data_IF_901912020683
#
_entry.id   IF_901912020683
#
_cell.length_a   1.000
_cell.length_b   1.000
_cell.length_c   1.000
_cell.angle_alpha   90.00
_cell.angle_beta   90.00
_cell.angle_gamma   90.00
#
_symmetry.space_group_name_H-M   'P 1'
#
loop_
_entity.id
_entity.type
_entity.pdbx_description
1 polymer ?
#
# COMPACT_ATOMS: atom_id res chain seq x y z
N UNK A 1 -34.18 -13.69 9.39
CA UNK A 1 -35.20 -12.69 8.61
C UNK A 1 -33.94 -11.76 8.09
N UNK A 2 -34.26 -11.20 6.98
CA UNK A 2 -33.39 -10.38 6.18
C UNK A 2 -34.04 -8.97 6.19
N UNK A 3 -33.50 -8.14 7.19
CA UNK A 3 -34.42 -6.64 6.58
C UNK A 3 -33.26 -5.92 6.07
N UNK A 4 -34.43 -5.60 4.97
CA UNK A 4 -33.31 -4.34 3.09
C UNK A 4 -33.02 -2.92 4.04
N UNK A 5 -32.68 -2.23 3.38
CA UNK A 5 -31.78 -0.64 3.34
C UNK A 5 -30.88 -0.39 4.00
N UNK A 6 -29.97 -0.82 3.36
CA UNK A 6 -28.59 0.14 2.89
C UNK A 6 -29.26 2.03 2.58
N UNK A 7 -28.75 3.13 3.85
CA UNK A 7 -28.70 4.13 3.95
C UNK A 7 -27.79 4.61 3.86
N UNK A 8 -27.11 4.43 2.13
CA UNK A 8 -26.06 4.94 2.16
C UNK A 8 -26.34 6.65 1.67
N UNK A 9 -25.38 7.40 2.58
CA UNK A 9 -25.62 8.89 2.33
C UNK A 9 -25.75 9.60 1.33
N UNK A 10 -26.95 10.46 0.84
CA UNK A 10 -27.02 10.80 -0.45
C UNK A 10 -25.42 11.49 -1.18
N UNK A 11 -24.85 10.45 -2.17
CA UNK A 11 -24.02 11.17 -2.54
C UNK A 11 -24.21 10.75 -3.91
N UNK A 12 -23.71 11.94 -5.20
CA UNK A 12 -24.06 11.33 -6.55
C UNK A 12 -22.64 11.52 -6.95
N UNK A 13 -22.66 10.38 -8.82
CA UNK A 13 -21.66 10.29 -9.28
C UNK A 13 -21.63 11.57 -10.28
N UNK A 14 -20.36 12.45 -9.73
CA UNK A 14 -19.75 13.17 -10.71
C UNK A 14 -19.91 12.43 -12.35
N UNK A 15 -20.13 13.71 -13.19
CA UNK A 15 -20.20 13.38 -14.81
C UNK A 15 -19.20 13.03 -15.39
N UNK A 16 -19.14 11.90 -16.06
CA UNK A 16 -17.93 11.04 -16.93
C UNK A 16 -17.40 11.78 -17.86
N UNK A 17 -17.98 12.66 -18.38
CA UNK A 17 -17.14 13.26 -19.68
C UNK A 17 -17.64 12.38 -20.48
N UNK A 18 -18.35 13.81 -21.61
CA UNK A 18 -19.68 13.56 -22.93
C UNK A 18 -18.60 11.71 -23.82
N UNK A 19 -17.29 11.92 -23.93
CA UNK A 19 -16.62 10.82 -24.79
C UNK A 19 -16.93 9.95 -23.89
N UNK A 20 -16.95 9.42 -22.76
CA UNK A 20 -17.19 8.40 -22.24
C UNK A 20 -18.69 7.71 -22.31
N UNK A 21 -19.52 8.39 -22.48
CA UNK A 21 -20.84 7.83 -22.96
C UNK A 21 -20.50 7.13 -24.71
N UNK A 22 -20.28 8.17 -25.60
CA UNK A 22 -19.71 7.91 -26.77
C UNK A 22 -18.50 6.51 -27.19
N UNK A 23 -18.40 6.43 -26.32
CA UNK A 23 -17.50 4.65 -26.08
C UNK A 23 -18.52 3.92 -26.17
N UNK A 24 -19.27 3.82 -25.78
CA UNK A 24 -20.28 2.98 -25.64
C UNK A 24 -20.27 1.83 -24.27
N UNK A 25 -20.38 2.69 -22.95
CA UNK A 25 -19.33 1.88 -22.09
C UNK A 25 -20.36 1.03 -21.36
N UNK A 26 -20.08 -0.25 -21.09
CA UNK A 26 -20.50 -1.35 -19.93
C UNK A 26 -20.52 -1.06 -18.30
N UNK A 27 -21.19 -0.49 -17.78
CA UNK A 27 -20.54 0.34 -16.09
C UNK A 27 -22.06 0.21 -15.66
N UNK A 28 -21.92 -0.28 -14.29
CA UNK A 28 -23.13 0.08 -13.02
C UNK A 28 -23.60 1.54 -13.23
N UNK A 29 -23.05 2.70 -13.55
CA UNK A 29 -23.15 3.89 -13.44
C UNK A 29 -24.33 4.01 -14.53
N UNK A 30 -24.04 3.17 -16.01
CA UNK A 30 -25.57 3.53 -16.64
C UNK A 30 -26.59 2.85 -16.12
N UNK A 31 -26.57 1.53 -15.13
CA UNK A 31 -27.52 1.12 -14.57
C UNK A 31 -28.27 2.71 -13.61
N UNK A 32 -27.77 2.73 -12.72
CA UNK A 32 -27.72 4.32 -11.90
C UNK A 32 -28.38 5.11 -12.55
N UNK A 33 -27.63 5.72 -13.91
CA UNK A 33 -28.28 6.88 -14.78
C UNK A 33 -29.88 6.44 -15.48
N UNK A 34 -30.23 5.37 -15.70
CA UNK A 34 -31.22 4.65 -16.20
C UNK A 34 -32.20 4.74 -15.26
N UNK A 35 -32.18 4.15 -14.25
CA UNK A 35 -33.11 4.10 -12.58
C UNK A 35 -33.62 5.55 -12.55
N UNK A 36 -32.59 6.54 -12.30
CA UNK A 36 -33.13 8.32 -12.35
C UNK A 36 -33.86 8.75 -13.67
N UNK A 37 -33.41 8.05 -14.52
CA UNK A 37 -34.30 8.34 -15.72
C UNK A 37 -35.79 8.43 -16.16
N UNK A 38 -35.90 6.99 -15.06
CA UNK A 38 -37.06 6.10 -14.85
C UNK A 38 -37.95 7.12 -14.29
N UNK A 39 -37.17 6.87 -12.92
CA UNK A 39 -38.06 7.97 -11.54
C UNK A 39 -38.59 9.43 -11.70
N UNK A 40 -37.16 10.12 -12.74
CA UNK A 40 -37.91 11.10 -13.80
C UNK A 40 -38.98 11.15 -14.53
N UNK A 41 -39.87 10.02 -15.03
CA UNK A 41 -41.03 9.82 -16.22
C UNK A 41 -40.35 9.86 -17.36
N UNK A 42 -38.92 10.00 -18.00
CA UNK A 42 -38.40 9.48 -18.99
C UNK A 42 -37.70 8.16 -19.30
N UNK A 43 -38.82 7.15 -19.53
CA UNK A 43 -38.49 6.02 -19.44
C UNK A 43 -38.53 5.01 -20.78
N UNK A 44 -37.72 5.10 -21.95
CA UNK A 44 -37.64 4.77 -22.98
C UNK A 44 -37.22 3.17 -22.81
N UNK A 45 -37.26 2.56 -21.90
CA UNK A 45 -36.79 1.26 -22.21
C UNK A 45 -37.70 0.18 -22.02
N UNK A 46 -37.74 -0.66 -23.10
CA UNK A 46 -38.48 -2.01 -22.85
C UNK A 46 -38.56 -2.95 -21.77
N UNK A 47 -37.54 -3.49 -21.26
CA UNK A 47 -36.90 -3.90 -20.55
C UNK A 47 -37.06 -3.48 -18.89
N UNK A 48 -35.97 -2.58 -18.97
CA UNK A 48 -35.85 -1.46 -17.69
C UNK A 48 -34.15 -1.37 -17.67
N UNK A 49 -33.52 -0.22 -17.29
CA UNK A 49 -32.37 -0.01 -17.84
C UNK A 49 -31.07 -0.90 -17.04
N UNK A 50 -30.26 -1.33 -17.57
CA UNK A 50 -28.94 -2.16 -17.61
C UNK A 50 -27.46 -1.39 -17.80
N UNK A 51 -26.29 -2.17 -17.39
CA UNK A 51 -25.33 -1.52 -17.31
C UNK A 51 -24.45 -1.17 -18.61
N UNK A 52 -25.21 -1.69 -19.64
CA UNK A 52 -24.42 -1.72 -21.09
C UNK A 52 -25.24 -0.15 -21.63
N UNK A 53 -24.16 0.74 -22.03
CA UNK A 53 -25.44 2.11 -23.22
C UNK A 53 -25.89 1.00 -24.53
N UNK A 54 -26.87 1.92 -24.26
CA UNK A 54 -27.78 1.79 -25.50
C UNK A 54 -28.62 2.97 -26.62
N UNK A 55 -29.31 2.63 -27.24
CA UNK A 55 -30.10 3.84 -28.12
C UNK A 55 -31.25 3.76 -26.71
N UNK A 56 -31.82 3.35 -25.89
CA UNK A 56 -32.84 3.15 -25.17
C UNK A 56 -32.86 4.60 -24.11
N UNK A 57 -31.14 4.14 -23.44
CA UNK A 57 -30.49 5.07 -22.37
C UNK A 57 -30.11 6.36 -23.40
N UNK A 58 -30.00 6.47 -24.64
CA UNK A 58 -29.46 7.79 -25.20
C UNK A 58 -31.29 8.70 -25.27
N UNK A 59 -32.07 7.72 -25.77
CA UNK A 59 -33.68 8.01 -26.14
C UNK A 59 -34.17 8.67 -24.77
N UNK A 60 -33.99 8.09 -23.54
CA UNK A 60 -34.27 8.29 -22.14
C UNK A 60 -33.57 9.81 -21.69
N UNK A 61 -32.25 9.83 -22.17
CA UNK A 61 -31.73 11.09 -21.46
C UNK A 61 -31.65 12.29 -22.89
N UNK A 62 -32.27 12.27 -23.95
CA UNK A 62 -33.15 13.11 -24.57
C UNK A 62 -34.10 13.76 -23.81
N UNK A 63 -35.02 12.51 -23.75
CA UNK A 63 -36.13 13.35 -22.72
C UNK A 63 -35.99 14.12 -21.81
N UNK A 64 -34.61 13.75 -20.67
CA UNK A 64 -34.76 14.42 -19.67
C UNK A 64 -34.06 15.90 -20.23
N UNK A 65 -33.26 16.30 -20.84
CA UNK A 65 -32.39 17.49 -21.43
C UNK A 65 -33.95 17.82 -21.79
N UNK A 66 -34.95 17.32 -22.63
CA UNK A 66 -36.22 18.01 -22.90
C UNK A 66 -36.92 18.75 -22.09
N UNK A 67 -36.96 17.79 -20.77
CA UNK A 67 -38.12 18.26 -19.56
C UNK A 67 -36.90 19.27 -18.65
N UNK A 68 -35.51 19.40 -19.11
CA UNK A 68 -34.60 20.77 -18.34
C UNK A 68 -34.85 21.97 -19.16
N UNK A 69 -35.51 22.12 -20.76
CA UNK A 69 -35.82 23.20 -21.89
C UNK A 69 -34.99 23.04 -22.59
N UNK A 70 -33.70 22.21 -22.44
CA UNK A 70 -33.36 22.36 -23.80
C UNK A 70 -33.93 21.86 -25.24
N UNK A 71 -33.41 22.43 -26.11
CA UNK A 71 -34.09 22.11 -27.23
C UNK A 71 -33.06 21.56 -28.41
N UNK A 72 -33.67 21.74 -29.62
CA UNK A 72 -32.64 21.53 -30.99
C UNK A 72 -31.57 20.01 -30.46
N UNK A 73 -30.03 20.85 -30.76
CA UNK A 73 -28.98 20.03 -30.58
C UNK A 73 -28.71 20.52 -29.35
N UNK A 74 -29.01 20.72 -28.62
CA UNK A 74 -29.04 21.10 -27.30
C UNK A 74 -29.66 19.70 -26.72
N UNK A 75 -30.63 18.92 -26.83
CA UNK A 75 -31.31 17.89 -26.98
C UNK A 75 -31.05 16.73 -27.51
N UNK A 76 -29.59 16.33 -27.68
CA UNK A 76 -29.52 15.41 -28.50
C UNK A 76 -29.50 13.56 -27.94
N UNK A 77 -29.61 13.58 -26.45
CA UNK A 77 -29.45 12.72 -25.70
C UNK A 77 -27.92 12.20 -25.14
N UNK A 78 -26.96 12.79 -25.54
CA UNK A 78 -26.12 12.48 -24.78
C UNK A 78 -25.94 13.37 -23.74
N UNK A 79 -25.15 12.74 -22.65
CA UNK A 79 -25.04 13.04 -21.50
C UNK A 79 -24.17 14.41 -21.46
N UNK A 80 -24.40 15.63 -20.61
CA UNK A 80 -23.67 16.56 -20.45
C UNK A 80 -23.64 17.29 -19.14
N UNK A 81 -22.48 18.29 -18.82
CA UNK A 81 -22.12 18.40 -17.44
C UNK A 81 -23.40 18.84 -16.84
N UNK A 82 -23.97 20.18 -16.80
CA UNK A 82 -25.47 20.85 -16.62
C UNK A 82 -26.51 19.54 -16.33
N UNK A 83 -27.05 19.16 -17.46
CA UNK A 83 -28.13 18.23 -17.38
C UNK A 83 -27.66 16.75 -16.70
N UNK A 84 -26.11 16.05 -16.10
CA UNK A 84 -26.23 14.96 -15.58
C UNK A 84 -26.38 15.62 -14.33
N UNK A 85 -25.92 16.84 -13.50
CA UNK A 85 -25.80 17.13 -12.24
C UNK A 85 -27.45 17.64 -11.89
N UNK A 86 -28.25 17.70 -12.61
CA UNK A 86 -29.19 18.03 -12.18
C UNK A 86 -30.32 16.68 -12.23
N UNK A 87 -29.75 15.39 -12.69
CA UNK A 87 -30.38 13.86 -12.73
C UNK A 87 -30.28 13.20 -11.22
N UNK A 88 -29.41 14.28 -10.74
CA UNK A 88 -28.53 13.30 -9.38
C UNK A 88 -28.48 11.58 -9.30
N UNK A 89 -27.48 11.15 -10.57
CA UNK A 89 -26.83 9.69 -10.39
C UNK A 89 -26.75 9.58 -9.24
N UNK A 90 -27.21 8.44 -8.45
CA UNK A 90 -26.48 8.09 -7.48
C UNK A 90 -24.97 7.32 -7.30
N UNK A 91 -24.36 7.35 -6.74
CA UNK A 91 -22.92 6.83 -6.58
C UNK A 91 -23.55 5.70 -6.82
N UNK A 92 -22.02 4.90 -7.18
CA UNK A 92 -22.46 3.27 -6.99
C UNK A 92 -21.53 2.55 -6.43
N UNK A 93 -21.74 1.57 -5.92
CA UNK A 93 -20.64 0.63 -5.14
C UNK A 93 -19.54 -0.04 -5.96
N UNK A 94 -19.89 -0.12 -6.77
CA UNK A 94 -18.49 -0.61 -8.20
C UNK A 94 -17.75 1.17 -8.21
N UNK A 95 -18.32 2.42 -8.44
CA UNK A 95 -17.45 3.37 -8.42
C UNK A 95 -16.95 3.41 -7.24
N UNK A 96 -17.67 3.42 -5.78
CA UNK A 96 -16.92 3.68 -4.61
C UNK A 96 -15.52 2.66 -4.79
N UNK A 97 -15.79 1.23 -5.11
CA UNK A 97 -14.92 0.24 -4.98
C UNK A 97 -13.40 0.78 -5.97
N UNK A 98 -13.67 1.27 -7.39
CA UNK A 98 -13.02 1.62 -8.48
C UNK A 98 -11.97 3.03 -8.10
N UNK A 99 -12.80 3.89 -6.69
CA UNK A 99 -11.93 4.50 -6.61
C UNK A 99 -11.10 4.85 -4.88
N UNK A 100 -11.66 3.55 -4.73
CA UNK A 100 -10.78 2.97 -3.33
C UNK A 100 -8.87 2.67 -3.89
N UNK A 101 -8.49 3.25 -3.39
CA UNK A 101 -7.06 2.61 -3.10
C UNK A 101 -6.69 2.17 -1.75
N UNK A 102 -6.43 0.54 -2.39
CA UNK A 102 -6.02 0.20 -1.10
C UNK A 102 -4.11 -0.28 -1.48
N UNK A 103 -3.24 0.22 -0.13
CA UNK A 103 -2.40 -0.30 0.09
C UNK A 103 -1.52 -1.15 1.03
N UNK A 104 -0.71 -1.75 0.79
CA UNK A 104 -0.05 -2.76 1.34
C UNK A 104 1.50 -2.71 1.35
N UNK A 105 1.61 -1.38 2.31
CA UNK A 105 3.37 -1.26 2.59
C UNK A 105 4.04 -2.02 2.93
N UNK A 106 5.57 -2.47 2.76
CA UNK A 106 6.10 -3.51 3.75
C UNK A 106 7.70 -3.04 3.78
N UNK A 107 8.18 -2.62 4.91
CA UNK A 107 9.76 -2.60 4.78
C UNK A 107 10.65 -3.34 5.95
N UNK A 108 11.65 -4.04 5.36
CA UNK A 108 12.41 -4.74 6.19
C UNK A 108 13.73 -4.48 6.59
N UNK A 109 14.52 -4.60 7.77
CA UNK A 109 15.62 -4.90 7.64
C UNK A 109 15.90 -5.88 7.86
N UNK A 110 17.29 -6.50 6.89
CA UNK A 110 17.84 -8.07 6.88
C UNK A 110 19.22 -8.18 6.60
N UNK A 111 19.91 -9.33 7.65
CA UNK A 111 21.40 -9.50 7.49
C UNK A 111 21.22 -10.54 6.18
N UNK A 112 21.81 -10.41 4.73
CA UNK A 112 22.00 -10.95 3.84
C UNK A 112 22.57 -12.63 3.87
N UNK A 113 22.19 -13.10 3.02
CA UNK A 113 23.20 -15.05 3.38
C UNK A 113 25.02 -14.55 3.28
N UNK A 114 25.09 -13.39 2.44
CA UNK A 114 26.18 -13.40 1.99
C UNK A 114 26.63 -11.95 2.21
N UNK A 115 27.57 -11.05 2.71
CA UNK A 115 28.57 -10.29 2.99
C UNK A 115 29.48 -9.84 2.66
N UNK A 116 30.70 -9.80 2.33
CA UNK A 116 32.07 -9.38 1.77
C UNK A 116 32.58 -8.83 2.95
N UNK A 117 33.42 -9.37 3.85
CA UNK A 117 34.36 -9.22 4.71
C UNK A 117 33.57 -8.93 6.30
N UNK A 118 32.21 -9.48 6.18
CA UNK A 118 31.55 -9.24 7.51
C UNK A 118 30.82 -10.85 7.55
N UNK A 119 30.81 -11.78 6.53
CA UNK A 119 30.06 -13.01 6.71
C UNK A 119 30.71 -14.53 6.94
N UNK A 120 31.02 -15.30 7.29
CA UNK A 120 31.79 -16.40 7.98
C UNK A 120 30.11 -18.38 7.35
N UNK A 121 31.05 -18.96 7.22
CA UNK A 121 30.59 -20.17 6.99
C UNK A 121 30.19 -20.25 7.85
N UNK A 122 29.11 -20.71 8.63
CA UNK A 122 28.72 -21.37 9.76
C UNK A 122 29.15 -23.26 9.80
N UNK A 123 30.01 -23.69 11.37
CA UNK A 123 30.77 -25.02 11.27
C UNK A 123 29.72 -26.18 10.64
N UNK A 124 28.34 -26.11 11.43
CA UNK A 124 27.81 -26.81 11.33
C UNK A 124 27.04 -27.03 10.49
N UNK A 125 27.03 -26.38 8.85
CA UNK A 125 26.32 -26.02 8.12
C UNK A 125 26.87 -25.23 7.22
N UNK A 126 27.83 -25.12 6.02
CA UNK A 126 28.31 -24.64 5.53
C UNK A 126 27.62 -23.91 4.26
N UNK A 127 26.47 -24.36 4.06
CA UNK A 127 25.34 -23.39 3.19
C UNK A 127 25.08 -22.52 3.65
N UNK A 128 25.01 -21.92 5.27
CA UNK A 128 24.61 -21.42 6.26
C UNK A 128 25.71 -20.08 6.18
N UNK A 129 25.91 -18.70 6.68
CA UNK A 129 26.07 -18.04 7.16
C UNK A 129 26.33 -17.32 8.15
N UNK A 130 27.14 -16.94 9.45
CA UNK A 130 27.19 -16.01 10.70
C UNK A 130 27.80 -15.20 10.43
N UNK A 131 27.61 -14.05 11.39
CA UNK A 131 28.47 -12.46 11.92
C UNK A 131 28.86 -12.64 13.02
N UNK A 132 30.08 -12.20 13.38
CA UNK A 132 30.77 -12.17 14.69
C UNK A 132 29.79 -11.12 15.27
N UNK A 133 29.43 -11.29 16.66
CA UNK A 133 28.50 -10.57 18.06
C UNK A 133 29.70 -9.03 18.34
N UNK A 134 28.66 -8.33 18.36
CA UNK A 134 29.52 -7.21 18.96
C UNK A 134 28.47 -6.45 20.33
N UNK A 135 29.06 -6.46 21.59
CA UNK A 135 30.14 -6.06 21.71
C UNK A 135 30.53 -7.21 22.16
N UNK A 136 30.13 -8.22 22.23
CA UNK A 136 31.02 -9.11 22.64
C UNK A 136 31.52 -10.07 22.07
N UNK A 137 33.18 -10.63 22.40
CA UNK A 137 34.30 -11.59 21.10
C UNK A 137 34.08 -13.10 21.94
N UNK A 138 33.65 -13.56 20.96
CA UNK A 138 33.35 -15.18 21.25
C UNK A 138 32.22 -15.45 20.44
N UNK A 139 30.99 -14.71 20.68
CA UNK A 139 29.82 -15.07 20.09
C UNK A 139 29.40 -14.76 18.85
N UNK A 140 28.73 -15.83 17.79
CA UNK A 140 28.04 -15.50 16.47
C UNK A 140 27.20 -15.67 16.65
N UNK A 141 26.49 -15.08 15.32
CA UNK A 141 24.78 -14.92 15.33
C UNK A 141 24.58 -15.21 13.95
N UNK A 142 23.63 -16.08 13.27
CA UNK A 142 23.44 -16.74 11.95
C UNK A 142 22.90 -15.42 11.00
N UNK A 143 22.71 -15.39 10.23
CA UNK A 143 22.03 -14.27 9.14
C UNK A 143 20.77 -14.77 8.97
N UNK A 144 20.14 -14.06 7.84
CA UNK A 144 18.83 -14.27 7.69
C UNK A 144 18.73 -15.32 6.49
N UNK A 145 19.72 -15.48 6.22
CA UNK A 145 20.36 -17.00 5.13
C UNK A 145 19.62 -16.66 3.80
N UNK A 146 19.29 -15.51 3.57
CA UNK A 146 18.94 -15.23 2.12
C UNK A 146 19.32 -13.94 1.00
N UNK A 147 18.64 -13.22 0.13
CA UNK A 147 19.16 -12.44 -0.41
C UNK A 147 17.36 -11.65 -0.46
N UNK A 148 17.35 -10.07 -1.27
CA UNK A 148 16.33 -9.49 -1.56
C UNK A 148 15.27 -10.11 -1.94
N UNK A 149 13.81 -10.26 -1.36
CA UNK A 149 12.20 -10.69 -1.57
C UNK A 149 11.79 -9.91 -0.91
N UNK A 150 10.30 -9.91 -2.66
CA UNK A 150 9.26 -9.02 -2.25
C UNK A 150 8.28 -9.94 -1.01
N UNK A 151 8.56 -11.28 -0.73
CA UNK A 151 7.79 -11.72 -0.08
C UNK A 151 7.49 -11.21 1.40
N UNK A 152 6.10 -10.96 2.16
CA UNK A 152 5.94 -10.32 2.85
C UNK A 152 6.48 -11.00 4.21
N UNK A 153 6.58 -12.83 4.49
CA UNK A 153 6.67 -13.19 5.43
C UNK A 153 8.51 -13.87 5.52
N UNK A 154 9.08 -13.00 4.23
CA UNK A 154 10.61 -13.19 4.21
C UNK A 154 10.97 -12.79 5.70
N UNK A 155 12.51 -14.09 5.90
CA UNK A 155 12.76 -13.46 7.36
C UNK A 155 13.63 -12.27 7.67
N UNK A 156 13.43 -11.55 8.89
CA UNK A 156 13.86 -10.08 8.56
C UNK A 156 14.70 -10.09 10.59
N UNK A 157 15.51 -9.29 10.53
CA UNK A 157 15.32 -8.30 11.93
C UNK A 157 14.61 -7.74 12.28
N UNK A 158 13.82 -6.89 11.24
CA UNK A 158 13.10 -6.24 11.48
C UNK A 158 12.08 -6.45 10.16
N UNK A 159 10.55 -6.41 10.63
CA UNK A 159 9.48 -6.36 9.81
C UNK A 159 8.88 -5.15 10.18
N UNK A 160 8.19 -4.38 9.38
CA UNK A 160 6.99 -3.23 9.67
C UNK A 160 6.27 -3.40 8.30
N UNK A 161 4.90 -3.06 8.36
CA UNK A 161 3.63 -3.40 7.40
C UNK A 161 2.97 -1.68 8.31
N UNK A 162 2.33 -1.69 6.80
CA UNK A 162 1.27 -0.73 7.03
C UNK A 162 0.54 -0.66 5.54
N UNK A 163 -1.30 -1.05 6.25
CA UNK A 163 -2.14 -1.23 5.20
C UNK A 163 -2.89 0.62 4.90
N UNK A 164 -3.02 1.03 4.21
CA UNK A 164 -3.73 2.50 4.20
C UNK A 164 -4.78 1.79 2.77
N UNK A 165 -5.81 2.60 3.63
CA UNK A 165 -6.97 2.55 2.43
C UNK A 165 -7.64 4.50 2.26
N UNK A 166 -7.31 4.75 0.92
CA UNK A 166 -7.72 5.82 0.72
C UNK A 166 -8.90 6.13 -0.16
N UNK A 167 -9.95 6.83 0.12
CA UNK A 167 -11.15 6.99 -1.19
C UNK A 167 -11.61 8.34 -1.06
N UNK A 168 -13.15 8.68 -1.29
CA UNK A 168 -13.78 10.25 -1.56
C UNK A 168 -14.06 10.21 -0.41
N UNK A 169 -13.96 9.42 0.87
CA UNK A 169 -14.91 9.60 2.28
C UNK A 169 -13.69 9.99 3.39
N UNK A 170 -12.60 9.29 2.98
CA UNK A 170 -11.79 9.65 3.90
C UNK A 170 -10.29 8.38 3.86
N UNK A 171 -9.64 8.35 4.95
CA UNK A 171 -9.19 6.94 4.73
C UNK A 171 -9.06 6.43 5.79
N UNK A 172 -8.57 5.15 6.42
CA UNK A 172 -8.08 4.82 7.41
C UNK A 172 -6.95 3.76 6.84
N UNK A 173 -6.15 3.09 8.06
CA UNK A 173 -5.31 2.38 8.27
C UNK A 173 -4.93 1.74 8.81
N UNK A 174 -4.12 0.46 9.27
CA UNK A 174 -3.51 0.03 10.05
C UNK A 174 -2.03 -0.15 10.05
N UNK A 175 -1.29 -0.78 10.90
CA UNK A 175 -0.30 -1.48 10.96
C UNK A 175 0.34 -2.89 11.44
N UNK A 176 1.79 -3.56 11.25
CA UNK A 176 1.81 -4.66 12.17
C UNK A 176 3.69 -4.31 12.05
N UNK A 177 3.76 -4.42 12.98
CA UNK A 177 5.29 -4.71 13.65
C UNK A 177 5.86 -6.47 14.02
N UNK A 178 7.13 -6.70 13.51
CA UNK A 178 7.81 -7.62 14.47
C UNK A 178 8.86 -8.27 13.84
N UNK A 179 10.05 -8.49 15.03
CA UNK A 179 11.30 -9.29 14.52
C UNK A 179 10.88 -10.84 14.58
N UNK A 180 12.11 -11.33 13.63
CA UNK A 180 12.11 -12.85 13.31
C UNK A 180 13.13 -13.28 14.79
N UNK A 181 13.08 -14.39 15.09
CA UNK A 181 14.33 -14.74 16.06
C UNK A 181 16.27 -15.12 15.78
N UNK A 182 16.28 -14.05 16.56
CA UNK A 182 17.90 -13.98 16.49
C UNK A 182 18.69 -15.57 16.87
N UNK A 183 19.49 -16.22 16.14
CA UNK A 183 19.97 -17.50 16.88
C UNK A 183 21.57 -16.93 16.88
N UNK A 184 21.80 -17.02 18.28
CA UNK A 184 23.32 -17.18 18.82
C UNK A 184 23.66 -18.22 18.83
N UNK A 185 25.48 -18.35 17.90
CA UNK A 185 25.99 -19.94 17.95
C UNK A 185 27.40 -19.15 18.34
N UNK A 186 27.85 -20.30 18.77
CA UNK A 186 29.60 -20.58 19.14
C UNK A 186 29.79 -20.34 18.00
N UNK A 187 30.84 -19.76 17.80
CA UNK A 187 31.69 -19.07 16.64
C UNK A 187 32.52 -20.32 15.90
N UNK A 188 33.37 -21.40 16.57
CA UNK A 188 34.17 -22.13 16.57
C UNK A 188 33.43 -23.40 16.51
N UNK A 189 32.74 -23.87 16.55
CA UNK A 189 31.99 -25.32 16.55
C UNK A 189 30.23 -24.84 15.95
N UNK A 190 29.68 -23.81 16.38
CA UNK A 190 28.54 -23.44 15.64
C UNK A 190 27.36 -24.26 17.07
N UNK A 191 27.66 -24.64 17.75
CA UNK A 191 26.77 -24.62 19.22
C UNK A 191 25.24 -23.66 18.80
N UNK A 192 24.50 -23.86 19.69
CA UNK A 192 23.23 -22.63 19.57
C UNK A 192 23.20 -22.65 21.06
N UNK A 193 23.69 -21.16 21.58
CA UNK A 193 24.01 -20.88 22.76
C UNK A 193 22.62 -20.31 22.87
N UNK A 194 22.02 -19.42 22.16
CA UNK A 194 20.68 -18.30 22.53
C UNK A 194 20.29 -18.09 21.39
N UNK A 195 18.55 -18.63 22.10
CA UNK A 195 17.53 -17.88 20.88
C UNK A 195 16.56 -17.15 21.32
N UNK A 196 16.21 -15.90 20.90
CA UNK A 196 14.94 -15.25 21.22
C UNK A 196 14.51 -13.87 20.19
N UNK A 197 13.63 -13.96 20.85
CA UNK A 197 12.98 -12.74 19.46
C UNK A 197 12.81 -11.52 20.42
N UNK A 198 13.13 -10.64 19.67
CA UNK A 198 12.95 -8.73 20.05
C UNK A 198 11.64 -8.68 20.01
N UNK A 199 11.36 -7.46 21.34
CA UNK A 199 9.68 -6.75 20.92
C UNK A 199 9.46 -5.75 19.95
N UNK A 200 8.31 -4.66 19.84
CA UNK A 200 8.11 -4.17 18.42
C UNK A 200 8.20 -2.81 19.31
N UNK A 201 8.38 -2.78 20.41
CA UNK A 201 7.98 -1.03 21.09
C UNK A 201 8.07 -0.27 20.36
N UNK A 202 9.69 -0.43 19.58
CA UNK A 202 10.11 0.84 18.98
C UNK A 202 10.06 0.97 17.57
N UNK A 203 9.02 0.49 17.23
CA UNK A 203 8.51 0.70 15.53
C UNK A 203 7.07 1.12 15.84
N UNK A 204 6.78 1.99 14.72
CA UNK A 204 5.94 2.81 14.89
C UNK A 204 5.51 3.35 13.22
N UNK A 205 4.17 3.25 12.88
CA UNK A 205 3.82 4.46 12.01
C UNK A 205 3.13 5.63 12.79
N UNK A 206 2.96 6.32 12.12
CA UNK A 206 2.20 7.55 12.59
C UNK A 206 1.29 8.44 11.84
N UNK A 207 0.31 8.87 11.67
CA UNK A 207 -0.30 9.77 10.72
C UNK A 207 0.14 10.60 10.70
N UNK A 208 0.97 11.82 9.97
CA UNK A 208 1.25 12.94 9.80
C UNK A 208 0.40 13.80 10.03
N UNK A 209 -0.51 13.40 8.30
CA UNK A 209 -1.28 14.58 7.36
C UNK A 209 -2.04 12.92 6.89
N UNK A 210 -3.57 13.17 6.95
CA UNK A 210 -4.68 12.15 6.37
C UNK A 210 -5.91 12.93 5.82
N UNK A 211 -6.16 13.05 4.28
CA UNK A 211 -7.56 13.32 3.65
C UNK A 211 -7.79 12.04 3.15
N UNK A 212 -9.16 12.40 2.07
CA UNK A 212 -9.59 11.34 1.23
C UNK A 212 -8.77 11.63 -0.29
N UNK A 213 -7.83 12.25 -0.33
CA UNK A 213 -6.90 12.59 -1.45
C UNK A 213 -5.73 12.25 -1.13
N UNK A 214 -5.18 12.26 0.02
CA UNK A 214 -3.49 11.85 0.25
C UNK A 214 -3.55 11.52 1.99
N UNK A 215 -2.79 10.46 2.37
CA UNK A 215 -2.31 10.00 3.48
C UNK A 215 -0.34 10.22 3.53
N UNK A 216 -0.43 10.90 4.56
CA UNK A 216 0.98 10.26 5.07
C UNK A 216 1.32 10.29 6.50
N UNK A 217 1.65 9.12 6.13
CA UNK A 217 2.50 8.39 7.78
C UNK A 217 4.08 8.28 7.69
N UNK A 218 4.39 8.85 8.84
CA UNK A 218 5.85 9.13 9.50
C UNK A 218 5.89 7.30 10.27
N UNK A 219 7.45 7.16 10.06
CA UNK A 219 7.57 5.72 9.98
C UNK A 219 8.98 5.92 11.06
N UNK A 220 9.13 5.29 12.38
CA UNK A 220 10.42 5.61 12.79
C UNK A 220 10.75 3.78 13.49
N UNK A 221 11.97 3.03 12.76
CA UNK A 221 11.78 1.75 13.70
C UNK A 221 13.15 1.74 14.18
N UNK A 222 13.25 1.23 15.35
CA UNK A 222 14.74 1.22 16.18
C UNK A 222 14.83 -0.24 17.03
N UNK A 223 15.47 -1.20 16.78
CA UNK A 223 15.56 -2.51 17.56
C UNK A 223 17.35 -3.41 17.47
N UNK A 224 17.84 -3.57 18.93
CA UNK A 224 18.83 -4.15 19.13
C UNK A 224 18.57 -5.67 19.16
N UNK A 225 19.93 -6.63 19.08
CA UNK A 225 19.98 -7.59 19.82
C UNK A 225 19.40 -8.02 20.65
N UNK A 226 17.98 -8.99 20.95
CA UNK A 226 17.59 -9.18 22.17
C UNK A 226 18.58 -9.96 23.06
N UNK A 227 19.78 -10.42 22.56
CA UNK A 227 20.65 -11.55 23.42
C UNK A 227 21.52 -10.65 23.87
N UNK A 228 22.08 -9.55 23.45
CA UNK A 228 23.22 -8.91 23.69
C UNK A 228 23.27 -7.82 24.48
N UNK A 229 22.74 -7.46 25.59
CA UNK A 229 22.88 -6.34 26.80
C UNK A 229 23.46 -5.15 25.96
N UNK A 230 22.86 -3.90 25.68
CA UNK A 230 23.65 -3.02 25.22
C UNK A 230 24.05 -2.90 23.67
N UNK A 231 23.34 -3.78 23.10
CA UNK A 231 23.84 -3.70 21.32
C UNK A 231 22.52 -2.35 20.94
N UNK A 232 23.52 -1.86 19.88
CA UNK A 232 23.59 -1.16 19.29
C UNK A 232 21.56 -1.47 18.88
N UNK A 233 21.04 -0.29 18.17
CA UNK A 233 19.49 -0.64 17.41
C UNK A 233 20.09 -0.70 15.79
N UNK A 234 19.41 -0.98 14.82
CA UNK A 234 19.21 -1.01 13.22
C UNK A 234 18.14 0.18 13.42
N UNK A 235 18.53 1.50 13.25
CA UNK A 235 17.64 2.48 12.79
C UNK A 235 17.19 2.80 11.57
N UNK A 236 15.98 2.80 10.98
CA UNK A 236 15.24 3.25 9.77
C UNK A 236 13.67 4.04 10.27
N UNK A 237 14.13 5.38 9.42
CA UNK A 237 13.29 6.52 9.82
C UNK A 237 12.65 7.48 8.62
N UNK A 238 11.50 7.39 8.31
CA UNK A 238 10.91 7.93 7.45
C UNK A 238 9.35 8.49 6.52
N UNK A 239 8.95 8.40 5.61
CA UNK A 239 7.56 9.34 5.29
C UNK A 239 6.99 8.18 4.32
N UNK A 240 5.86 7.55 4.79
CA UNK A 240 5.32 6.98 3.59
C UNK A 240 4.17 7.86 3.35
N UNK A 241 3.89 7.95 1.82
CA UNK A 241 2.87 9.17 1.34
C UNK A 241 2.31 7.78 0.01
N UNK A 242 0.88 8.12 0.35
CA UNK A 242 -0.39 7.62 -0.64
C UNK A 242 -0.84 8.67 -1.03
N UNK A 243 -0.79 8.95 -2.39
CA UNK A 243 -1.61 9.99 -2.96
C UNK A 243 -2.47 9.89 -4.25
N UNK A 244 -3.87 9.80 -3.88
CA UNK A 244 -5.08 8.76 -4.83
C UNK A 244 -4.78 9.69 -6.25
N UNK A 245 -4.76 11.36 -5.78
CA UNK A 245 -4.98 12.45 -7.12
C UNK A 245 -3.75 12.36 -8.11
N UNK A 246 -2.42 12.52 -7.61
CA UNK A 246 -1.66 12.33 -8.74
C UNK A 246 -0.49 10.67 -8.59
N UNK A 247 -1.66 9.92 -8.28
CA UNK A 247 -1.59 8.31 -8.56
C UNK A 247 0.35 7.81 -7.81
N UNK A 248 0.37 7.89 -6.53
CA UNK A 248 1.64 7.12 -6.26
C UNK A 248 1.40 6.91 -4.72
N UNK A 249 2.49 5.99 -4.91
CA UNK A 249 2.90 5.28 -3.57
C UNK A 249 4.59 5.80 -3.17
N UNK A 250 4.82 7.06 -2.08
CA UNK A 250 6.26 7.33 -1.99
C UNK A 250 6.95 6.35 -0.69
N UNK A 251 7.87 6.28 -0.51
CA UNK A 251 8.36 6.53 0.89
C UNK A 251 9.94 7.15 0.34
N UNK A 252 10.14 7.87 1.64
CA UNK A 252 11.49 8.41 1.55
C UNK A 252 11.82 9.01 2.82
N UNK A 253 13.02 7.84 3.16
CA UNK A 253 13.64 7.71 4.77
C UNK A 253 15.29 8.05 4.95
N UNK A 254 15.84 7.45 5.92
CA UNK A 254 17.19 7.14 6.06
C UNK A 254 17.29 5.81 6.49
N UNK A 255 18.22 4.87 6.99
CA UNK A 255 18.74 3.63 7.05
C UNK A 255 20.05 3.45 7.65
N UNK A 256 20.19 2.79 8.38
CA UNK A 256 21.63 2.83 8.76
C UNK A 256 22.59 1.70 7.94
N UNK A 257 23.89 2.23 8.20
CA UNK A 257 25.06 1.68 6.54
C UNK A 257 25.01 -0.60 6.98
N UNK A 258 24.42 -0.48 7.82
CA UNK A 258 24.36 -2.40 8.13
C UNK A 258 22.74 -2.27 8.72
N UNK A 259 21.72 -3.59 7.89
CA UNK A 259 22.57 -4.58 7.57
C UNK A 259 21.60 -4.12 6.00
N UNK A 260 21.11 -5.04 5.37
CA UNK A 260 20.31 -4.75 4.14
C UNK A 260 18.80 -3.82 4.81
N UNK A 261 18.44 -3.32 3.72
CA UNK A 261 17.08 -2.78 3.69
C UNK A 261 16.22 -3.09 2.39
N UNK A 262 14.88 -3.31 2.91
CA UNK A 262 14.01 -3.72 1.53
C UNK A 262 12.63 -2.89 1.96
N UNK A 263 11.82 -2.28 0.53
CA UNK A 263 10.55 -2.04 0.67
C UNK A 263 9.90 -2.27 -0.81
N UNK A 264 8.66 -2.75 -0.21
CA UNK A 264 7.51 -3.21 -1.18
C UNK A 264 6.40 -2.14 -1.21
N UNK A 265 5.42 -2.49 -2.32
CA UNK A 265 4.01 -1.97 -2.09
C UNK A 265 3.32 -2.90 -3.10
N UNK A 266 2.12 -2.98 -2.25
CA UNK A 266 1.08 -3.57 -3.46
C UNK A 266 0.15 -2.73 -3.54
N UNK A 267 -0.63 -3.15 -4.16
CA UNK A 267 -1.69 -1.61 -4.43
C UNK A 267 -3.17 -2.78 -5.35
N UNK A 268 -3.87 -2.35 -4.78
CA UNK A 268 -5.53 -2.88 -5.06
C UNK A 268 -5.17 -4.67 -5.32
N UNK A 269 -4.65 -5.10 -4.33
CA UNK A 269 -4.33 -6.49 -4.59
C UNK A 269 -3.48 -6.99 -5.60
N UNK A 270 -2.60 -6.31 -6.38
CA UNK A 270 -1.72 -6.53 -7.17
C UNK A 270 -0.59 -7.06 -6.77
N UNK A 271 0.34 -7.74 -7.27
CA UNK A 271 1.40 -7.91 -7.77
C UNK A 271 2.69 -7.35 -6.75
N UNK A 272 2.96 -7.61 -6.00
CA UNK A 272 4.33 -6.77 -4.86
C UNK A 272 5.28 -5.97 -6.22
N UNK A 273 5.42 -4.67 -5.70
CA UNK A 273 6.37 -3.72 -6.89
C UNK A 273 7.34 -3.03 -5.64
N UNK A 274 8.41 -2.79 -6.41
CA UNK A 274 9.80 -2.59 -5.07
C UNK A 274 9.74 -0.61 -5.57
N UNK A 275 9.93 -0.20 -3.51
CA UNK A 275 9.84 0.68 -3.57
C UNK A 275 11.24 1.15 -3.60
N UNK A 276 12.01 0.52 -2.95
CA UNK A 276 13.56 0.90 -2.62
C UNK A 276 13.88 -0.67 -2.38
N UNK A 277 15.41 -1.04 -2.58
CA UNK A 277 16.28 -1.84 -2.18
C UNK A 277 17.62 -1.31 -1.76
N UNK A 278 18.50 -1.64 -0.91
CA UNK A 278 19.55 -1.02 -0.46
C UNK A 278 20.30 -2.40 0.49
N UNK A 279 21.64 -2.48 -0.20
CA UNK A 279 22.20 -3.76 0.64
C UNK A 279 23.02 -3.10 1.59
N UNK A 280 24.17 -3.74 2.80
CA UNK A 280 25.00 -3.04 3.15
C UNK A 280 25.79 -2.50 2.48
N UNK A 281 26.20 -1.25 3.18
CA UNK A 281 27.51 -0.71 2.81
C UNK A 281 28.70 -1.14 2.74
N UNK A 282 28.90 -0.98 1.36
CA UNK A 282 30.72 -1.60 1.61
C UNK A 282 31.77 -1.35 2.79
N UNK A 283 31.92 -2.40 3.28
CA UNK A 283 32.97 -2.47 4.48
C UNK A 283 32.23 -1.97 5.61
N UNK A 284 30.74 -2.22 5.67
CA UNK A 284 29.83 -2.07 6.88
C UNK A 284 29.57 -3.17 7.62
N UNK A 285 30.12 -3.43 8.87
CA UNK A 285 29.40 -4.50 9.64
C UNK A 285 28.65 -4.11 10.73
N UNK A 286 28.11 -4.93 12.02
CA UNK A 286 27.79 -4.48 13.04
C UNK A 286 28.13 -3.37 13.74
N UNK A 287 29.21 -3.18 13.85
CA UNK A 287 29.58 -1.91 14.16
C UNK A 287 29.25 -0.93 13.89
N UNK A 288 29.21 -0.82 12.74
CA UNK A 288 28.60 0.09 11.73
C UNK A 288 27.05 0.70 12.28
N UNK A 289 26.30 0.25 13.18
CA UNK A 289 24.95 0.61 13.98
C UNK A 289 25.21 1.59 15.07
N UNK A 290 26.20 1.73 15.42
CA UNK A 290 26.59 3.13 16.69
C UNK A 290 26.22 4.48 15.42
N UNK A 291 25.55 4.64 16.25
CA UNK A 291 24.71 5.85 15.68
C UNK A 291 23.17 5.99 15.41
N UNK A 292 23.15 7.18 14.27
CA UNK A 292 21.46 7.20 13.59
C UNK A 292 21.91 7.09 12.74
N UNK A 293 20.06 6.46 11.59
CA UNK A 293 20.20 6.34 10.30
C UNK A 293 20.81 7.02 9.74
N UNK A 294 21.79 7.44 8.25
CA UNK A 294 22.57 8.07 7.37
C UNK A 294 22.33 7.92 6.01
N UNK A 295 22.07 6.65 5.89
CA UNK A 295 21.70 6.48 4.15
C UNK A 295 20.82 6.68 3.88
N UNK A 296 20.13 7.27 2.72
CA UNK A 296 18.85 7.35 2.17
C UNK A 296 18.56 6.52 1.57
N UNK A 297 17.26 5.80 2.29
CA UNK A 297 16.02 4.89 1.10
C UNK A 297 15.08 5.68 0.45
N UNK A 298 14.70 5.72 -0.37
CA UNK A 298 13.68 6.50 -1.34
C UNK A 298 13.57 5.56 -2.54
N UNK A 299 11.70 5.99 -2.99
CA UNK A 299 11.74 5.19 -3.68
C UNK A 299 10.31 5.63 -4.24
N UNK A 300 9.52 5.41 -5.28
CA UNK A 300 8.05 6.20 -5.83
C UNK A 300 7.37 4.64 -6.76
N UNK A 301 6.46 4.60 -6.47
CA UNK A 301 5.44 3.48 -7.90
C UNK A 301 3.79 4.19 -7.92
N UNK A 302 3.94 4.49 -9.01
CA UNK A 302 2.53 4.99 -10.28
C UNK A 302 1.21 3.95 -9.48
N UNK A 303 0.22 4.53 -9.87
CA UNK A 303 -0.91 3.31 -10.09
C UNK A 303 -2.12 4.01 -10.61
#
# INVERSE_FOLDING_TARGET
MYSPEDRGSGKTTPFPGAEWFKSYPTSPIITAMGKRLVAEGCNKYSIGPGPKWTGADQASYKCWQEKLGYTGVDADGWPGDKSWNELRVPSTRDEDANNDVAVVFWIKAFIPLNVAGVTRAYPKDSSKMMINGIPIIGDCFLTDQRGFSSASDAKSRMHSQAWVWVNPNGYRWSQRHYCDETTEVDCEDGDVEGRKTQNNDNMAFKVLKGSSTRVVLEFQAAQNNPLVTGSPDIDLIGTLTVDRVDQFVEFVGKVDEFPAFEAYVSINGGSPRTIARLGPKPGAGPESLFGSANRSLRGSVNF
#
